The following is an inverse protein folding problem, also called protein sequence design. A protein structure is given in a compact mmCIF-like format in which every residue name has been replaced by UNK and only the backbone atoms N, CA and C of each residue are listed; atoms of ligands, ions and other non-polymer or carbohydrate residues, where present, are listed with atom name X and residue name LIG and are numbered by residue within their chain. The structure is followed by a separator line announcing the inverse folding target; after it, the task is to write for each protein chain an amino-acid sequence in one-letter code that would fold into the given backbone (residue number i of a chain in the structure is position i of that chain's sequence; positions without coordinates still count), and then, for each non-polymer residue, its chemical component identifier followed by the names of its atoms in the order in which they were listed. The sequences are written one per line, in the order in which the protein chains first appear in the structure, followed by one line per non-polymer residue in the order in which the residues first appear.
data_IF_917288354778
#
_entry.id   IF_917288354778
#
_cell.length_a   1.000
_cell.length_b   1.000
_cell.length_c   1.000
_cell.angle_alpha   90.00
_cell.angle_beta   90.00
_cell.angle_gamma   90.00
#
_symmetry.space_group_name_H-M   'P 1'
#
loop_
_entity.id
_entity.type
_entity.pdbx_description
1 polymer ?
#
# COMPACT_ATOMS: atom_id res chain seq x y z
N UNK A 1 -29.25 12.09 -0.87
CA UNK A 1 -29.72 12.34 0.74
C UNK A 1 -29.98 13.78 1.34
N UNK A 2 -31.60 14.26 1.64
CA UNK A 2 -31.15 15.76 1.74
C UNK A 2 -31.26 15.38 3.47
N UNK A 3 -29.87 15.26 3.60
CA UNK A 3 -29.51 15.72 5.04
C UNK A 3 -30.08 17.25 5.63
N UNK A 4 -31.81 17.08 6.39
CA UNK A 4 -31.98 18.26 7.05
C UNK A 4 -30.68 19.61 7.42
N UNK A 5 -30.11 18.78 8.31
CA UNK A 5 -28.97 19.49 9.55
C UNK A 5 -27.78 19.90 8.53
N UNK A 6 -27.32 19.06 7.54
CA UNK A 6 -26.44 19.86 6.56
C UNK A 6 -26.94 21.31 5.65
N UNK A 7 -28.20 21.16 5.43
CA UNK A 7 -28.73 22.69 5.13
C UNK A 7 -29.47 23.22 5.73
N UNK A 8 -29.14 23.11 7.40
CA UNK A 8 -29.56 23.57 8.22
C UNK A 8 -27.75 24.40 8.26
N UNK A 9 -26.73 23.96 8.39
CA UNK A 9 -25.72 24.27 8.40
C UNK A 9 -25.13 25.32 7.36
N UNK A 10 -25.37 24.36 6.07
CA UNK A 10 -25.37 25.01 4.72
C UNK A 10 -26.09 26.63 4.54
N UNK A 11 -27.15 26.84 5.33
CA UNK A 11 -27.81 28.04 5.07
C UNK A 11 -27.49 28.93 5.90
N UNK A 12 -26.79 28.43 7.14
CA UNK A 12 -26.42 29.28 8.26
C UNK A 12 -24.75 29.87 7.79
N UNK A 13 -23.83 28.85 7.49
CA UNK A 13 -22.81 29.27 6.50
C UNK A 13 -22.90 29.93 5.33
N UNK A 14 -24.03 29.78 4.48
CA UNK A 14 -23.95 31.47 3.48
C UNK A 14 -25.11 32.77 4.16
N UNK A 15 -25.45 32.95 5.26
CA UNK A 15 -25.94 33.51 5.62
C UNK A 15 -25.26 34.35 6.27
N UNK A 16 -23.56 33.83 7.04
CA UNK A 16 -23.04 34.46 7.07
C UNK A 16 -21.61 34.83 6.25
N UNK A 17 -21.62 34.51 5.00
CA UNK A 17 -20.41 34.42 3.84
C UNK A 17 -21.16 35.94 3.15
N UNK A 18 -22.69 36.24 2.86
CA UNK A 18 -23.69 37.33 2.50
C UNK A 18 -23.32 38.61 2.32
N UNK A 19 -22.40 39.25 3.69
CA UNK A 19 -21.74 40.21 3.73
C UNK A 19 -20.83 40.27 2.86
N UNK A 20 -21.35 41.22 1.77
CA UNK A 20 -20.66 41.85 0.32
C UNK A 20 -19.93 42.95 0.62
N UNK A 21 -18.88 43.31 2.10
CA UNK A 21 -17.96 44.17 2.25
C UNK A 21 -16.58 43.33 2.46
N UNK A 22 -15.19 44.12 2.23
CA UNK A 22 -14.38 43.76 2.35
C UNK A 22 -13.74 43.73 3.22
N UNK A 23 -13.41 42.45 4.17
CA UNK A 23 -13.29 42.58 5.67
C UNK A 23 -12.18 43.56 6.12
N UNK A 24 -12.25 44.58 6.54
CA UNK A 24 -11.38 45.41 7.51
C UNK A 24 -10.32 44.34 8.40
N UNK A 25 -9.06 45.00 7.93
CA UNK A 25 -8.10 43.81 8.67
C UNK A 25 -8.02 43.98 10.19
N UNK A 26 -8.61 44.96 10.24
CA UNK A 26 -8.26 45.37 11.84
C UNK A 26 -9.75 45.40 12.68
N UNK A 27 -10.52 44.82 12.12
CA UNK A 27 -12.05 44.51 13.12
C UNK A 27 -11.32 43.47 13.97
N UNK A 28 -12.45 43.99 14.88
CA UNK A 28 -12.08 42.81 16.54
C UNK A 28 -12.74 41.66 15.84
N UNK A 29 -12.30 40.29 16.57
CA UNK A 29 -12.71 39.42 16.30
C UNK A 29 -13.85 38.83 16.45
N UNK A 30 -14.87 38.07 15.41
CA UNK A 30 -16.04 38.17 15.43
C UNK A 30 -16.31 37.11 16.75
N UNK A 31 -16.61 37.59 17.85
CA UNK A 31 -17.35 36.72 18.76
C UNK A 31 -18.56 35.79 17.88
N UNK A 32 -18.19 34.01 17.83
CA UNK A 32 -19.70 33.93 17.80
C UNK A 32 -20.60 34.00 18.98
N UNK A 33 -21.77 34.30 18.43
CA UNK A 33 -22.59 33.91 19.75
C UNK A 33 -23.04 33.00 20.34
N UNK A 34 -22.91 32.90 21.76
CA UNK A 34 -23.41 31.67 22.19
C UNK A 34 -24.45 30.61 21.89
N UNK A 35 -25.44 31.23 21.60
CA UNK A 35 -26.57 29.81 20.97
C UNK A 35 -26.14 29.28 19.49
N UNK A 36 -25.47 29.98 18.89
CA UNK A 36 -25.04 29.83 17.80
C UNK A 36 -23.85 28.89 17.88
N UNK A 37 -22.71 29.27 18.33
CA UNK A 37 -21.96 27.66 19.23
C UNK A 37 -22.65 26.91 19.66
N UNK A 38 -23.58 26.92 20.76
CA UNK A 38 -24.13 25.65 21.14
C UNK A 38 -24.77 24.60 20.28
N UNK A 39 -25.45 25.48 19.37
CA UNK A 39 -26.12 24.69 18.12
C UNK A 39 -25.31 24.07 17.42
N UNK A 40 -24.15 25.00 16.79
CA UNK A 40 -23.00 23.81 16.14
C UNK A 40 -22.19 22.67 17.08
N UNK A 41 -21.67 22.93 17.95
CA UNK A 41 -21.60 22.10 18.97
C UNK A 41 -22.42 20.82 19.04
N UNK A 42 -23.87 20.94 19.48
CA UNK A 42 -24.46 19.71 19.13
C UNK A 42 -24.80 19.59 17.84
N UNK A 43 -24.61 19.83 16.76
CA UNK A 43 -24.85 19.38 15.61
C UNK A 43 -23.58 17.87 14.67
N UNK A 44 -22.15 19.04 15.69
CA UNK A 44 -21.17 18.45 15.46
C UNK A 44 -21.14 17.11 16.32
N UNK A 45 -21.30 17.27 17.69
CA UNK A 45 -21.39 16.02 17.96
C UNK A 45 -22.52 15.18 17.98
N UNK A 46 -23.83 15.41 17.05
CA UNK A 46 -24.48 14.34 16.49
C UNK A 46 -24.08 14.27 15.18
N UNK A 47 -23.36 14.29 14.60
CA UNK A 47 -22.74 14.09 13.20
C UNK A 47 -21.29 12.62 13.81
N UNK A 48 -20.87 13.49 14.18
CA UNK A 48 -19.65 12.50 15.05
C UNK A 48 -20.36 10.93 15.70
N UNK A 49 -21.35 11.14 16.33
CA UNK A 49 -21.87 10.17 17.35
C UNK A 49 -22.65 9.00 15.84
N UNK A 50 -23.23 9.73 14.67
CA UNK A 50 -23.69 8.94 13.74
C UNK A 50 -22.92 8.24 13.16
N UNK A 51 -21.80 9.24 12.46
CA UNK A 51 -20.71 8.49 12.18
C UNK A 51 -19.96 7.16 12.90
N UNK A 52 -19.42 7.54 13.89
CA UNK A 52 -19.12 6.37 14.73
C UNK A 52 -20.04 5.47 15.38
N UNK A 53 -21.19 5.16 15.00
CA UNK A 53 -22.09 4.49 15.41
C UNK A 53 -22.13 3.41 14.14
N UNK A 54 -22.42 4.17 12.51
CA UNK A 54 -22.16 3.71 11.53
C UNK A 54 -21.09 2.59 11.28
N UNK A 55 -20.13 3.40 11.83
CA UNK A 55 -18.40 2.81 11.77
C UNK A 55 -18.57 1.07 12.52
N UNK A 56 -18.93 1.46 13.81
CA UNK A 56 -19.31 0.22 14.92
C UNK A 56 -20.29 -0.92 13.93
N UNK A 57 -21.48 -0.47 13.43
CA UNK A 57 -21.90 -1.43 12.63
C UNK A 57 -21.61 -2.01 11.57
N UNK A 58 -20.27 -1.37 10.66
CA UNK A 58 -19.84 -2.25 9.56
C UNK A 58 -18.58 -3.58 10.10
N UNK A 59 -18.22 -2.92 11.48
CA UNK A 59 -17.35 -3.43 12.19
C UNK A 59 -18.33 -4.73 12.82
N UNK A 60 -19.35 -4.71 13.33
CA UNK A 60 -20.39 -5.84 13.73
C UNK A 60 -20.53 -6.81 12.53
N UNK A 61 -21.01 -6.23 11.35
CA UNK A 61 -21.10 -6.84 10.21
C UNK A 61 -19.78 -7.78 9.41
N UNK A 62 -18.99 -7.47 9.69
CA UNK A 62 -17.68 -7.73 9.11
C UNK A 62 -17.31 -8.96 10.28
N UNK A 63 -17.76 -8.59 11.84
CA UNK A 63 -17.30 -9.96 12.20
C UNK A 63 -18.69 -11.05 12.40
N UNK A 64 -19.48 -10.75 12.02
CA UNK A 64 -20.91 -11.50 11.88
C UNK A 64 -20.84 -13.29 10.99
N UNK A 65 -21.69 -14.39 11.09
CA UNK A 65 -21.15 -15.42 10.61
C UNK A 65 -20.63 -15.33 9.28
N UNK A 66 -20.24 -16.69 8.61
CA UNK A 66 -19.90 -16.50 7.22
C UNK A 66 -20.07 -18.10 6.91
N UNK A 67 -21.29 -18.63 7.33
CA UNK A 67 -21.86 -19.89 7.14
C UNK A 67 -23.06 -20.72 5.70
N UNK A 68 -22.85 -19.25 4.58
CA UNK A 68 -23.56 -19.45 3.26
C UNK A 68 -22.84 -18.16 2.29
N UNK A 69 -22.63 -18.07 1.24
CA UNK A 69 -22.19 -17.24 0.27
C UNK A 69 -23.16 -15.75 0.51
N UNK A 70 -24.67 -16.25 0.60
CA UNK A 70 -25.25 -14.75 1.44
C UNK A 70 -24.64 -14.03 2.42
N UNK A 71 -24.17 -14.82 3.36
CA UNK A 71 -23.80 -13.78 4.57
C UNK A 71 -22.13 -13.75 3.84
N UNK A 72 -21.15 -14.22 3.23
CA UNK A 72 -20.39 -14.03 2.67
C UNK A 72 -20.20 -12.54 1.87
N UNK A 73 -21.47 -12.42 1.20
CA UNK A 73 -21.51 -11.07 0.30
C UNK A 73 -22.04 -10.00 1.58
N UNK A 74 -22.61 -10.43 2.36
CA UNK A 74 -22.84 -8.97 3.57
C UNK A 74 -21.93 -8.54 4.23
N UNK A 75 -20.57 -9.94 4.04
CA UNK A 75 -19.52 -9.31 4.66
C UNK A 75 -18.69 -8.55 3.95
N UNK A 76 -18.41 -9.00 2.55
CA UNK A 76 -17.88 -8.16 1.42
C UNK A 76 -18.33 -6.59 1.24
N UNK A 77 -19.78 -6.61 1.50
CA UNK A 77 -20.17 -5.06 1.74
C UNK A 77 -20.21 -4.51 2.67
N UNK A 78 -20.14 -4.94 3.85
CA UNK A 78 -19.32 -4.26 4.99
C UNK A 78 -17.85 -3.77 4.58
N UNK A 79 -17.34 -4.80 4.43
CA UNK A 79 -15.61 -4.38 4.20
C UNK A 79 -15.06 -3.16 2.60
N UNK A 80 -16.22 -3.62 1.56
CA UNK A 80 -16.14 -2.27 0.72
C UNK A 80 -16.98 -0.99 1.42
N UNK A 81 -17.58 -1.21 1.98
CA UNK A 81 -17.84 0.00 2.51
C UNK A 81 -17.10 0.82 3.60
N UNK A 82 -16.03 -0.23 4.12
CA UNK A 82 -15.31 0.26 5.39
C UNK A 82 -14.15 0.85 4.76
N UNK A 83 -13.83 0.71 3.28
CA UNK A 83 -12.76 0.59 2.19
C UNK A 83 -13.11 2.24 1.70
N UNK A 84 -14.16 2.72 1.51
CA UNK A 84 -14.98 3.94 1.22
C UNK A 84 -14.75 4.85 2.03
N UNK A 85 -15.00 4.72 3.66
CA UNK A 85 -14.72 5.72 4.22
C UNK A 85 -13.71 5.76 4.64
N UNK A 86 -12.52 4.49 5.02
CA UNK A 86 -11.22 4.83 5.79
C UNK A 86 -10.49 5.31 4.43
N UNK A 87 -10.55 6.08 3.44
CA UNK A 87 -10.05 6.16 2.04
C UNK A 87 -8.87 7.37 3.05
N UNK A 88 -10.07 8.47 3.97
CA UNK A 88 -9.36 9.83 4.75
C UNK A 88 -8.42 9.45 5.97
N UNK A 89 -7.69 9.50 6.37
CA UNK A 89 -6.74 9.13 7.28
C UNK A 89 -6.94 9.02 8.90
N UNK A 90 -8.47 10.04 9.20
CA UNK A 90 -8.48 9.79 10.46
C UNK A 90 -9.61 8.79 10.12
N UNK A 91 -10.39 8.35 9.28
CA UNK A 91 -11.33 7.28 9.23
C UNK A 91 -10.19 5.80 9.62
N UNK A 92 -9.79 6.26 8.92
CA UNK A 92 -9.16 4.93 8.79
C UNK A 92 -8.34 4.97 10.18
N UNK A 93 -7.29 5.92 11.34
CA UNK A 93 -7.61 5.42 12.65
C UNK A 93 -8.53 5.37 13.66
N UNK A 94 -10.22 6.12 13.21
CA UNK A 94 -10.63 6.07 13.76
C UNK A 94 -11.30 4.31 13.66
N UNK A 95 -11.37 3.88 12.82
CA UNK A 95 -11.60 2.40 12.64
C UNK A 95 -11.36 1.54 13.35
N UNK A 96 -10.12 1.33 13.85
CA UNK A 96 -9.43 1.16 14.71
C UNK A 96 -9.41 1.48 16.01
N UNK A 97 -9.20 2.41 16.50
CA UNK A 97 -9.21 3.15 17.78
C UNK A 97 -10.71 3.53 18.58
N UNK A 98 -11.64 3.60 17.55
CA UNK A 98 -13.06 3.58 17.81
C UNK A 98 -13.57 2.78 17.56
N UNK A 99 -13.78 1.69 16.28
CA UNK A 99 -14.78 0.72 16.27
C UNK A 99 -14.40 -0.59 16.83
N UNK A 100 -12.47 -0.79 16.72
CA UNK A 100 -11.92 -1.75 17.11
C UNK A 100 -12.26 -3.08 15.89
N UNK A 101 -12.18 -2.12 14.13
CA UNK A 101 -12.22 -3.01 13.31
C UNK A 101 -11.05 -3.54 12.51
N UNK A 102 -9.58 -3.13 12.77
CA UNK A 102 -8.79 -3.83 11.68
C UNK A 102 -8.43 -5.17 12.74
N UNK A 103 -8.66 -5.39 13.76
CA UNK A 103 -7.99 -6.92 14.14
C UNK A 103 -9.05 -7.64 13.71
N UNK A 104 -10.21 -7.95 13.42
CA UNK A 104 -11.35 -8.60 13.27
C UNK A 104 -11.15 -8.83 11.58
N UNK A 105 -10.77 -7.72 10.96
CA UNK A 105 -10.27 -7.35 9.78
C UNK A 105 -8.92 -8.15 9.13
N UNK A 106 -8.15 -8.23 9.63
CA UNK A 106 -6.47 -9.48 9.52
C UNK A 106 -7.30 -10.87 9.94
N UNK A 107 -8.20 -10.93 11.18
CA UNK A 107 -8.26 -12.49 11.32
C UNK A 107 -9.74 -13.36 10.27
N UNK A 108 -9.86 -12.41 9.58
CA UNK A 108 -10.58 -12.82 8.10
C UNK A 108 -9.37 -13.33 7.12
N UNK A 109 -8.58 -12.93 6.85
CA UNK A 109 -7.19 -13.10 6.35
C UNK A 109 -7.40 -15.06 6.25
N UNK A 110 -7.60 -15.33 7.74
CA UNK A 110 -6.94 -16.89 7.74
C UNK A 110 -8.31 -17.42 8.22
N UNK A 111 -9.27 -17.06 8.70
CA UNK A 111 -10.62 -17.42 9.04
C UNK A 111 -11.36 -17.75 8.40
N UNK A 112 -11.30 -16.78 7.18
CA UNK A 112 -12.63 -16.86 6.23
C UNK A 112 -12.59 -17.88 5.07
N UNK A 113 -13.74 -18.70 4.68
CA UNK A 113 -13.33 -19.87 3.61
C UNK A 113 -13.37 -19.38 2.64
N UNK A 114 -13.83 -17.77 2.19
CA UNK A 114 -14.12 -17.71 0.77
C UNK A 114 -13.11 -16.49 0.72
N UNK A 115 -12.45 -16.64 -0.52
CA UNK A 115 -11.33 -15.96 -0.87
C UNK A 115 -11.71 -14.98 -1.17
N UNK A 116 -13.43 -14.26 -2.22
CA UNK A 116 -13.11 -12.35 -1.85
C UNK A 116 -12.97 -11.88 -0.50
N UNK A 117 -13.94 -12.63 0.17
CA UNK A 117 -13.67 -12.00 1.25
C UNK A 117 -12.16 -11.85 2.18
N UNK A 118 -11.59 -12.90 1.86
CA UNK A 118 -9.86 -12.55 2.59
C UNK A 118 -9.13 -11.41 1.51
N UNK A 119 -9.72 -11.45 -0.06
CA UNK A 119 -9.38 -10.53 -0.87
C UNK A 119 -9.57 -8.86 -0.46
N UNK A 120 -10.84 -8.91 -0.05
CA UNK A 120 -11.03 -7.72 0.15
C UNK A 120 -10.61 -7.06 1.47
N UNK A 121 -10.76 -8.27 2.62
CA UNK A 121 -10.19 -7.42 4.06
C UNK A 121 -8.75 -7.12 3.74
N UNK A 122 -7.99 -7.89 3.31
CA UNK A 122 -6.31 -7.48 2.42
C UNK A 122 -6.40 -6.07 2.04
N UNK A 123 -7.33 -5.86 0.90
CA UNK A 123 -7.19 -4.67 0.33
C UNK A 123 -7.80 -3.48 1.26
N UNK A 124 -8.47 -3.59 2.38
CA UNK A 124 -9.17 -2.38 3.60
C UNK A 124 -7.57 -2.84 4.74
N UNK A 125 -6.75 -3.50 4.61
CA UNK A 125 -5.63 -3.42 5.80
C UNK A 125 -4.61 -2.62 4.50
N UNK A 126 -4.35 -2.77 3.36
CA UNK A 126 -3.61 -2.06 2.57
C UNK A 126 -4.11 -0.75 2.89
N UNK A 127 -5.02 -0.01 2.60
CA UNK A 127 -5.65 1.38 2.40
C UNK A 127 -5.40 2.01 4.16
N UNK A 128 -6.13 0.96 5.22
CA UNK A 128 -5.73 1.62 6.34
C UNK A 128 -4.28 1.42 6.66
N UNK A 129 -3.40 1.11 6.41
CA UNK A 129 -1.81 1.22 7.30
C UNK A 129 -1.22 2.00 6.12
N UNK A 130 -1.48 2.26 4.69
CA UNK A 130 -0.98 3.15 3.63
C UNK A 130 -0.76 4.66 4.47
N UNK A 131 0.79 5.18 4.43
CA UNK A 131 1.21 5.97 5.33
C UNK A 131 0.75 6.40 6.12
N UNK A 132 0.16 5.67 6.98
CA UNK A 132 -0.22 5.54 8.16
C UNK A 132 0.28 4.77 9.33
N UNK A 133 1.15 5.44 10.46
CA UNK A 133 2.66 4.98 11.05
C UNK A 133 1.52 4.16 12.43
N UNK A 134 0.65 5.13 13.13
CA UNK A 134 -1.06 4.25 13.67
C UNK A 134 -0.77 2.94 13.67
N UNK A 135 -2.18 3.13 12.58
CA UNK A 135 -2.52 1.63 11.96
C UNK A 135 -1.00 0.75 11.45
N UNK A 136 -0.21 1.13 10.87
CA UNK A 136 0.94 0.20 10.76
C UNK A 136 1.60 0.26 12.38
N UNK A 137 1.41 -0.15 13.40
CA UNK A 137 1.78 -0.17 14.49
C UNK A 137 0.57 -1.29 15.18
N UNK A 138 -0.51 -0.91 14.47
CA UNK A 138 -1.53 -1.95 15.30
C UNK A 138 -1.65 -2.90 14.41
N UNK A 139 -1.03 -2.61 13.02
CA UNK A 139 -2.07 -3.76 12.60
C UNK A 139 -0.14 -5.32 12.64
N UNK A 140 0.85 -4.38 12.71
CA UNK A 140 2.09 -5.13 13.00
C UNK A 140 1.90 -6.04 14.88
N UNK A 141 1.27 -5.54 15.42
CA UNK A 141 0.71 -6.07 16.86
C UNK A 141 -0.42 -7.33 16.92
N UNK A 142 -1.41 -6.62 15.30
CA UNK A 142 -2.62 -7.74 15.34
C UNK A 142 -2.25 -9.30 14.18
N UNK A 143 -0.89 -9.25 14.03
CA UNK A 143 0.07 -10.26 13.61
C UNK A 143 -0.26 -10.16 11.51
N UNK A 144 -0.52 -9.12 11.64
CA UNK A 144 -1.23 -8.74 9.96
C UNK A 144 -0.02 -9.03 8.96
N UNK A 145 1.25 -9.26 9.28
CA UNK A 145 2.46 -9.79 8.39
C UNK A 145 2.57 -11.34 7.95
N UNK A 146 2.74 -12.35 9.61
CA UNK A 146 2.36 -13.45 9.06
C UNK A 146 1.28 -14.05 8.23
N UNK A 147 0.07 -13.73 8.19
CA UNK A 147 -1.55 -13.71 8.09
C UNK A 147 -1.34 -13.24 6.58
N UNK A 148 -0.60 -12.48 6.10
CA UNK A 148 -0.61 -11.69 4.53
C UNK A 148 0.41 -12.47 4.13
N UNK A 149 1.66 -13.06 4.65
CA UNK A 149 2.34 -13.27 4.02
C UNK A 149 1.80 -15.41 3.83
N UNK A 150 0.81 -15.78 5.06
CA UNK A 150 0.51 -17.22 4.65
C UNK A 150 -0.52 -17.15 3.50
N UNK A 151 -1.25 -16.01 3.20
CA UNK A 151 -2.07 -15.69 2.45
C UNK A 151 -1.54 -15.43 0.89
N UNK A 152 -0.44 -14.97 0.94
CA UNK A 152 0.51 -15.29 -0.18
C UNK A 152 0.98 -15.83 -1.01
N UNK A 153 0.89 -16.73 0.35
CA UNK A 153 1.99 -18.75 -0.14
C UNK A 153 0.52 -19.23 -0.91
N UNK A 154 -0.42 -19.05 -0.34
CA UNK A 154 -1.37 -19.86 -0.34
C UNK A 154 -1.80 -21.55 0.72
N UNK A 155 -0.85 -20.23 1.60
CA UNK A 155 -0.83 -21.18 3.19
C UNK A 155 -2.26 -20.86 4.53
N UNK A 156 -3.54 -20.63 3.66
CA UNK A 156 -4.72 -20.66 3.99
C UNK A 156 -5.05 -21.99 4.92
N UNK A 157 -5.64 -21.96 5.91
CA UNK A 157 -5.98 -23.24 6.88
C UNK A 157 -6.78 -24.05 6.39
N UNK A 158 -8.11 -23.63 6.13
CA UNK A 158 -9.45 -23.64 5.57
C UNK A 158 -9.93 -23.24 4.36
N UNK A 159 -9.94 -22.57 3.25
CA UNK A 159 -10.16 -21.62 2.70
C UNK A 159 -9.11 -23.04 1.92
N UNK A 160 -10.17 -22.89 0.49
CA UNK A 160 -9.92 -23.60 -0.91
C UNK A 160 -8.73 -22.72 -1.55
N UNK A 161 -8.35 -23.20 -2.89
CA UNK A 161 -7.34 -22.54 -3.23
C UNK A 161 -6.93 -21.23 -3.55
N UNK A 162 -6.34 -20.58 -3.10
CA UNK A 162 -6.03 -19.24 -3.04
C UNK A 162 -5.36 -18.61 -4.64
N UNK A 163 -6.50 -17.45 -4.76
CA UNK A 163 -6.34 -17.21 -6.10
C UNK A 163 -5.76 -15.83 -6.26
N UNK A 164 -5.21 -15.28 -7.63
CA UNK A 164 -4.69 -14.41 -8.17
C UNK A 164 -4.85 -13.22 -7.35
N UNK A 165 -6.31 -12.62 -7.48
CA UNK A 165 -6.67 -11.38 -6.96
C UNK A 165 -6.21 -11.49 -5.44
N UNK A 166 -5.94 -12.58 -4.45
CA UNK A 166 -5.88 -12.68 -3.11
C UNK A 166 -4.12 -12.35 -3.09
N UNK A 167 -3.52 -13.04 -3.64
CA UNK A 167 -1.92 -13.06 -3.58
C UNK A 167 -2.15 -11.70 -3.91
N UNK A 168 -2.44 -10.87 -5.22
CA UNK A 168 -2.20 -9.38 -5.37
C UNK A 168 -2.61 -8.05 -4.51
N UNK A 169 -3.54 -8.74 -4.01
CA UNK A 169 -4.07 -7.83 -2.28
C UNK A 169 -3.14 -7.97 -1.26
N UNK A 170 -2.57 -9.30 -1.01
CA UNK A 170 -2.08 -9.82 0.36
C UNK A 170 -0.89 -8.72 -0.61
N UNK A 171 -0.12 -8.95 -1.66
CA UNK A 171 1.39 -8.31 -1.57
C UNK A 171 1.23 -6.28 -1.24
N UNK A 172 -0.20 -5.95 -1.82
CA UNK A 172 -0.33 -4.52 -1.89
C UNK A 172 -0.34 -4.43 0.02
N UNK A 173 -0.87 -5.04 0.52
CA UNK A 173 -1.13 -4.94 1.90
C UNK A 173 0.19 -5.12 2.57
N UNK A 174 0.80 -6.41 2.26
CA UNK A 174 2.12 -6.46 2.64
C UNK A 174 3.14 -4.92 2.20
N UNK A 175 2.71 -4.36 1.26
CA UNK A 175 3.83 -3.21 0.72
C UNK A 175 3.62 -2.15 1.76
N UNK A 176 1.99 -2.20 1.89
CA UNK A 176 1.64 -0.80 2.60
C UNK A 176 2.39 -0.58 4.05
N UNK A 177 1.99 -2.22 4.85
CA UNK A 177 2.88 -2.56 5.90
C UNK A 177 4.34 -1.88 6.45
N UNK A 178 4.81 -2.81 5.10
CA UNK A 178 6.44 -2.83 5.60
C UNK A 178 6.64 -1.27 5.10
N UNK A 179 6.13 -0.23 4.24
CA UNK A 179 6.64 1.02 3.94
C UNK A 179 7.51 1.74 4.92
N UNK A 180 8.45 2.57 5.05
CA UNK A 180 8.29 2.90 5.99
C UNK A 180 8.45 2.38 7.64
N UNK A 181 8.71 1.24 8.14
CA UNK A 181 8.55 1.14 8.99
C UNK A 181 10.19 -0.57 9.15
N UNK A 182 10.81 -0.28 10.10
CA UNK A 182 11.72 -0.74 9.97
C UNK A 182 11.84 -2.33 10.72
N UNK A 183 11.10 -2.08 11.69
CA UNK A 183 10.52 -3.02 12.41
C UNK A 183 9.73 -4.11 11.59
N UNK A 184 8.64 -3.90 10.90
CA UNK A 184 7.97 -4.55 9.87
C UNK A 184 8.84 -5.03 8.66
N UNK A 185 10.26 -4.50 7.81
CA UNK A 185 10.94 -4.47 7.04
C UNK A 185 11.99 -5.51 7.29
N UNK A 186 12.17 -5.55 8.75
CA UNK A 186 13.23 -6.55 9.37
C UNK A 186 12.25 -8.24 9.64
N UNK A 187 11.39 -8.05 9.91
CA UNK A 187 10.42 -8.80 10.29
C UNK A 187 9.89 -9.78 8.78
N UNK A 188 9.96 -8.85 8.11
CA UNK A 188 9.72 -9.73 6.68
C UNK A 188 11.20 -10.18 5.61
N UNK A 189 11.46 -9.88 6.02
CA UNK A 189 13.15 -10.52 5.93
C UNK A 189 13.46 -11.67 6.29
N UNK A 190 13.21 -11.80 7.97
CA UNK A 190 13.14 -12.76 8.77
C UNK A 190 12.56 -14.28 8.06
N UNK A 191 11.17 -13.47 7.89
CA UNK A 191 10.19 -14.59 7.33
C UNK A 191 9.92 -14.84 6.17
N UNK A 192 11.02 -14.99 5.26
CA UNK A 192 11.58 -15.57 4.08
C UNK A 192 11.05 -14.85 3.07
N UNK A 193 10.51 -13.65 3.34
CA UNK A 193 9.84 -12.83 2.63
C UNK A 193 10.50 -12.04 1.28
N UNK A 194 12.22 -12.21 1.08
CA UNK A 194 12.35 -11.99 0.00
C UNK A 194 12.84 -13.63 -1.32
N UNK A 195 12.47 -14.68 -0.74
CA UNK A 195 11.95 -15.54 -1.10
C UNK A 195 10.99 -15.53 -1.90
N UNK A 196 9.62 -15.26 -1.68
CA UNK A 196 8.28 -15.28 -1.77
C UNK A 196 8.73 -13.86 -2.86
N UNK A 197 9.51 -12.83 -2.96
CA UNK A 197 9.74 -11.61 -3.99
C UNK A 197 10.13 -12.79 -5.28
N UNK A 198 11.17 -13.06 -5.23
CA UNK A 198 11.90 -13.57 -6.26
C UNK A 198 11.02 -14.88 -7.00
N UNK A 199 9.99 -15.83 -5.95
CA UNK A 199 8.95 -16.06 -6.34
C UNK A 199 8.01 -15.30 -8.09
N UNK A 200 7.25 -14.76 -7.39
CA UNK A 200 6.58 -14.06 -8.17
C UNK A 200 7.33 -12.60 -9.19
N UNK A 201 8.44 -13.11 -9.38
CA UNK A 201 9.43 -12.32 -10.24
C UNK A 201 9.72 -13.10 -11.29
N UNK A 202 9.17 -14.34 -11.51
CA UNK A 202 9.73 -15.03 -12.39
C UNK A 202 8.36 -14.71 -14.11
N UNK A 203 9.10 -14.76 -14.72
CA UNK A 203 8.65 -14.17 -16.57
C UNK A 203 7.48 -14.97 -16.87
N UNK A 204 6.76 -15.94 -16.42
CA UNK A 204 5.94 -16.43 -16.36
C UNK A 204 4.55 -16.56 -15.21
N UNK A 205 5.13 -15.72 -14.17
CA UNK A 205 4.47 -15.21 -13.02
C UNK A 205 3.03 -13.76 -14.00
N UNK A 206 1.64 -14.10 -12.92
CA UNK A 206 0.89 -13.21 -13.64
C UNK A 206 1.44 -12.07 -13.97
N UNK A 207 1.19 -10.93 -14.72
CA UNK A 207 2.02 -9.77 -15.01
C UNK A 207 1.57 -8.60 -13.55
N UNK A 208 -0.05 -8.59 -13.23
CA UNK A 208 -0.23 -7.44 -12.12
C UNK A 208 0.58 -8.18 -10.90
N UNK A 209 0.91 -9.39 -11.04
CA UNK A 209 1.63 -10.08 -9.37
C UNK A 209 2.61 -9.71 -9.81
N UNK A 210 3.59 -9.91 -10.79
CA UNK A 210 4.91 -9.07 -10.66
C UNK A 210 5.38 -7.84 -10.53
N UNK A 211 4.68 -7.12 -11.73
CA UNK A 211 4.48 -5.18 -11.41
C UNK A 211 4.67 -5.13 -9.59
N UNK A 212 2.99 -5.69 -8.83
CA UNK A 212 2.81 -5.09 -7.89
C UNK A 212 3.98 -5.65 -6.81
N UNK A 213 4.61 -6.50 -7.23
CA UNK A 213 5.96 -7.38 -6.06
C UNK A 213 7.10 -6.62 -6.99
N UNK A 214 7.65 -6.37 -8.08
CA UNK A 214 8.49 -5.55 -8.24
C UNK A 214 8.20 -3.67 -7.40
N UNK A 215 7.45 -3.88 -7.33
CA UNK A 215 6.96 -2.12 -6.61
C UNK A 215 7.54 -2.33 -5.42
N UNK A 216 7.16 -3.14 -4.59
CA UNK A 216 7.78 -3.78 -3.01
C UNK A 216 8.79 -3.68 -3.39
N UNK A 217 9.35 -4.83 -4.17
CA UNK A 217 11.33 -5.15 -4.35
C UNK A 217 11.81 -3.43 -4.21
N UNK A 218 11.48 -2.37 -4.89
CA UNK A 218 11.82 -1.27 -5.16
C UNK A 218 11.92 -0.42 -3.85
N UNK A 219 10.80 -0.27 -3.72
CA UNK A 219 10.61 0.32 -2.29
C UNK A 219 11.35 0.14 -0.99
N UNK A 220 11.38 -1.23 -0.69
CA UNK A 220 12.10 -1.84 0.14
C UNK A 220 13.47 -2.02 0.15
N UNK A 221 14.00 -2.12 -1.19
CA UNK A 221 15.64 -2.04 -1.58
C UNK A 221 16.00 -0.31 -1.28
N UNK A 222 14.98 0.49 -1.71
CA UNK A 222 15.04 2.10 -1.39
C UNK A 222 15.41 2.56 -0.06
N UNK A 223 14.73 2.02 0.86
CA UNK A 223 14.38 2.36 2.23
C UNK A 223 15.40 1.40 3.14
N UNK A 224 15.60 0.07 3.30
CA UNK A 224 16.16 -0.79 4.16
C UNK A 224 17.75 -1.10 3.54
N UNK A 225 18.64 -0.93 4.63
CA UNK A 225 20.11 -1.01 3.90
C UNK A 225 20.61 -2.61 4.17
N UNK A 226 19.31 -2.92 5.25
CA UNK A 226 19.11 -4.68 5.80
C UNK A 226 18.67 -5.63 4.28
N UNK A 227 17.66 -4.84 3.93
CA UNK A 227 17.23 -5.53 2.83
C UNK A 227 18.27 -5.17 1.12
N UNK A 228 18.51 -4.74 1.29
CA UNK A 228 19.64 -4.62 0.06
C UNK A 228 21.16 -4.87 0.07
N UNK A 229 21.24 -5.54 0.91
CA UNK A 229 22.16 -6.54 1.77
C UNK A 229 21.78 -7.50 1.73
N UNK A 230 20.83 -8.20 1.92
CA UNK A 230 20.28 -9.45 1.44
C UNK A 230 19.63 -9.67 0.39
N UNK A 231 19.25 -8.72 -0.71
CA UNK A 231 19.17 -9.02 -2.01
C UNK A 231 20.65 -9.07 -2.79
N UNK A 232 21.60 -8.33 -2.69
CA UNK A 232 22.88 -8.95 -3.02
C UNK A 232 23.40 -10.22 -3.08
N UNK A 233 22.76 -10.52 -1.47
CA UNK A 233 23.31 -12.36 -1.09
C UNK A 233 22.82 -12.85 -2.38
N UNK A 234 21.51 -12.68 -3.18
CA UNK A 234 20.80 -13.62 -3.88
C UNK A 234 20.53 -13.53 -5.28
N UNK A 235 21.66 -14.19 -6.00
CA UNK A 235 21.69 -14.30 -6.99
C UNK A 235 20.61 -14.47 -8.04
N UNK A 236 19.71 -15.40 -7.67
CA UNK A 236 18.78 -15.62 -8.48
C UNK A 236 17.41 -14.55 -8.54
N UNK A 237 17.63 -14.02 -7.34
CA UNK A 237 16.43 -12.07 -7.24
C UNK A 237 17.24 -11.46 -8.34
N UNK A 238 18.65 -10.83 -8.27
CA UNK A 238 19.34 -10.02 -8.95
C UNK A 238 19.00 -10.34 -10.62
N UNK A 239 19.26 -11.68 -11.08
CA UNK A 239 18.68 -12.51 -12.03
C UNK A 239 17.16 -11.62 -12.78
N UNK A 240 16.62 -11.80 -11.46
CA UNK A 240 15.16 -11.95 -12.41
C UNK A 240 14.96 -10.07 -12.22
N UNK A 241 15.70 -9.34 -11.48
CA UNK A 241 15.19 -8.19 -11.52
C UNK A 241 15.80 -8.00 -12.50
N UNK A 242 17.40 -7.96 -12.99
CA UNK A 242 17.93 -7.75 -14.42
C UNK A 242 16.87 -8.22 -15.20
N UNK A 243 16.54 -8.92 -15.15
CA UNK A 243 15.29 -10.04 -16.50
C UNK A 243 14.42 -9.00 -16.77
N UNK A 244 13.66 -8.52 -15.75
CA UNK A 244 12.70 -7.72 -15.64
C UNK A 244 12.82 -6.25 -16.12
N UNK A 245 13.98 -5.68 -15.78
CA UNK A 245 14.62 -3.76 -16.30
C UNK A 245 14.92 -4.55 -17.81
N UNK A 246 14.79 -5.23 -18.53
CA UNK A 246 15.17 -5.48 -19.78
C UNK A 246 13.45 -5.71 -20.41
N UNK A 247 12.57 -6.33 -19.81
CA UNK A 247 11.65 -6.76 -20.48
C UNK A 247 10.77 -5.47 -21.32
N UNK A 248 9.65 -6.04 -22.12
CA UNK A 248 8.82 -5.24 -23.25
C UNK A 248 8.05 -4.30 -22.41
N UNK A 249 7.31 -4.84 -21.06
CA UNK A 249 6.23 -4.77 -20.18
C UNK A 249 6.94 -3.13 -19.55
N UNK A 250 6.39 -2.09 -19.57
CA UNK A 250 7.25 -0.59 -19.16
C UNK A 250 7.00 -0.84 -17.61
N UNK A 251 5.63 -0.89 -17.04
CA UNK A 251 5.57 -0.68 -15.82
C UNK A 251 6.37 -1.78 -14.43
N UNK A 252 6.74 -3.10 -15.07
CA UNK A 252 7.53 -3.83 -14.78
C UNK A 252 9.01 -3.91 -14.69
N UNK A 253 9.38 -3.19 -15.98
CA UNK A 253 10.88 -2.60 -16.69
C UNK A 253 11.11 -1.32 -15.30
N UNK A 254 10.69 -0.15 -15.49
CA UNK A 254 10.73 1.38 -14.81
C UNK A 254 11.15 0.64 -12.98
N UNK A 255 10.48 0.04 -12.22
CA UNK A 255 10.66 -0.50 -10.96
C UNK A 255 11.49 -1.54 -10.91
N UNK A 256 12.10 -2.38 -12.01
CA UNK A 256 13.29 -3.21 -11.88
C UNK A 256 14.58 -2.46 -11.82
N UNK A 257 14.79 -1.92 -13.08
CA UNK A 257 15.30 -0.58 -13.24
C UNK A 257 15.75 0.15 -11.74
N UNK A 258 14.48 1.06 -11.05
CA UNK A 258 14.93 1.80 -9.77
C UNK A 258 15.47 0.72 -8.86
N UNK A 259 14.94 -0.84 -8.92
CA UNK A 259 15.75 -1.68 -7.43
C UNK A 259 17.22 -1.88 -8.02
N UNK A 260 17.21 -1.98 -9.30
CA UNK A 260 18.76 -2.07 -9.45
C UNK A 260 19.52 -0.45 -9.44
N UNK A 261 19.45 0.17 -9.71
CA UNK A 261 19.92 1.39 -9.53
C UNK A 261 20.31 2.02 -7.56
N UNK A 262 18.83 1.31 -7.05
CA UNK A 262 19.15 1.58 -5.56
C UNK A 262 19.85 0.36 -4.86
N UNK A 263 20.23 -0.67 -5.39
CA UNK A 263 21.52 -1.81 -5.29
C UNK A 263 23.23 -1.30 -5.87
N UNK A 264 22.90 -0.57 -6.60
CA UNK A 264 24.20 0.22 -6.63
C UNK A 264 24.61 1.61 -5.83
N UNK A 265 23.59 2.00 -4.94
CA UNK A 265 23.95 3.23 -4.01
C UNK A 265 24.63 2.19 -3.03
N UNK A 266 25.56 1.49 -2.56
CA UNK A 266 25.82 0.79 -1.27
C UNK A 266 26.36 1.98 -1.03
N UNK A 267 27.00 2.28 0.54
CA UNK A 267 27.95 3.21 1.23
C UNK A 267 29.43 2.57 1.69
N UNK A 268 29.55 1.21 0.96
CA UNK A 268 30.83 0.62 1.65
C UNK A 268 31.93 1.29 0.18
N UNK A 269 31.62 1.95 -0.50
CA UNK A 269 32.63 2.37 -2.18
C UNK A 269 32.01 1.06 -2.85
N UNK A 270 32.21 1.77 -4.37
CA UNK A 270 31.26 1.57 -5.49
C UNK A 270 31.66 -0.47 -5.61
N UNK A 271 32.98 -0.26 -6.08
CA UNK A 271 33.56 -1.58 -6.35
C UNK A 271 33.61 -2.71 -5.60
N UNK A 272 33.72 -2.40 -4.31
CA UNK A 272 33.16 -3.77 -3.66
C UNK A 272 31.39 -4.58 -3.41
N UNK A 273 30.68 -3.52 -3.27
CA UNK A 273 29.36 -3.64 -3.15
C UNK A 273 28.52 -4.17 -4.15
N UNK A 274 28.92 -3.63 -5.13
CA UNK A 274 28.02 -4.19 -6.15
C UNK A 274 28.99 -5.21 -7.12
N UNK A 275 29.86 -6.29 -6.88
CA UNK A 275 30.05 -7.08 -6.98
C UNK A 275 29.19 -8.65 -7.61
N UNK A 276 28.52 -8.66 -6.54
CA UNK A 276 27.36 -9.79 -6.73
C UNK A 276 26.00 -9.54 -7.89
N UNK A 277 25.78 -8.55 -7.57
CA UNK A 277 25.26 -7.88 -8.70
C UNK A 277 25.62 -8.09 -10.62
N UNK A 278 26.83 -7.81 -10.64
CA UNK A 278 27.56 -7.94 -11.83
C UNK A 278 27.97 -9.71 -12.03
N UNK A 279 27.65 -10.11 -11.30
CA UNK A 279 28.36 -11.78 -11.14
C UNK A 279 26.80 -12.31 -11.62
N UNK A 280 25.72 -11.77 -11.51
CA UNK A 280 24.18 -12.03 -11.55
C UNK A 280 23.50 -11.53 -12.87
N UNK A 281 24.36 -10.77 -13.37
CA UNK A 281 24.01 -9.89 -15.05
C UNK A 281 23.53 -11.40 -15.55
N UNK A 282 22.67 -11.13 -16.62
CA UNK A 282 22.56 -11.79 -18.07
C UNK A 282 24.20 -11.55 -18.90
N UNK A 283 24.91 -12.37 -19.90
CA UNK A 283 26.00 -11.92 -20.38
C UNK A 283 25.64 -10.69 -21.36
N UNK A 284 24.40 -10.37 -21.85
CA UNK A 284 24.63 -9.62 -23.02
C UNK A 284 23.65 -8.38 -22.19
N UNK A 285 23.60 -8.10 -20.89
CA UNK A 285 23.05 -7.63 -20.49
C UNK A 285 22.90 -5.99 -20.47
N UNK A 286 23.93 -5.38 -20.69
CA UNK A 286 24.29 -3.82 -21.10
C UNK A 286 23.69 -4.05 -22.44
N UNK A 287 23.85 -4.56 -23.37
CA UNK A 287 23.43 -4.86 -24.59
C UNK A 287 22.41 -4.24 -24.95
N UNK A 288 21.26 -5.10 -23.80
CA UNK A 288 19.82 -5.27 -24.06
C UNK A 288 19.39 -3.67 -23.41
N UNK A 289 19.97 -3.41 -22.02
CA UNK A 289 19.85 -2.33 -21.59
C UNK A 289 19.80 -0.96 -22.71
N UNK A 290 21.13 -0.98 -23.48
CA UNK A 290 20.65 -0.26 -24.10
C UNK A 290 20.35 -0.15 -25.36
N UNK A 291 19.48 -1.46 -25.49
CA UNK A 291 18.33 -1.42 -26.84
C UNK A 291 17.36 -0.85 -26.35
N UNK A 292 16.61 -0.90 -25.28
CA UNK A 292 15.62 -0.24 -24.52
C UNK A 292 15.94 0.88 -23.32
N UNK A 293 16.97 1.59 -23.72
CA UNK A 293 17.08 3.31 -23.68
C UNK A 293 17.41 4.19 -25.03
N UNK A 294 17.06 2.99 -26.13
CA UNK A 294 17.34 3.59 -27.62
C UNK A 294 15.24 3.64 -27.72
N UNK A 295 14.89 2.70 -27.53
CA UNK A 295 13.45 2.90 -27.73
C UNK A 295 12.70 4.04 -26.86
N UNK A 296 13.28 3.99 -25.62
CA UNK A 296 12.58 5.71 -24.05
C UNK A 296 13.28 6.74 -24.99
N UNK A 297 14.31 6.81 -25.72
CA UNK A 297 14.63 8.09 -25.99
C UNK A 297 13.40 8.57 -27.19
N UNK A 298 12.85 7.53 -28.26
CA UNK A 298 11.93 8.32 -29.10
C UNK A 298 10.56 8.29 -28.13
N UNK A 299 10.27 8.30 -26.97
CA UNK A 299 9.07 8.60 -26.01
C UNK A 299 9.03 9.52 -25.49
N UNK A 300 8.44 10.87 -25.21
CA UNK A 300 8.74 12.18 -24.12
C UNK A 300 8.40 11.80 -23.46
N UNK A 301 7.58 10.90 -22.86
CA UNK A 301 7.11 10.71 -21.81
C UNK A 301 7.69 9.37 -21.08
N UNK A 302 8.49 8.83 -21.21
CA UNK A 302 9.77 8.10 -20.61
C UNK A 302 11.19 8.45 -19.86
N UNK A 303 10.84 9.66 -19.61
CA UNK A 303 12.07 10.50 -19.49
C UNK A 303 12.88 10.06 -18.08
N UNK A 304 11.76 9.94 -17.38
CA UNK A 304 12.41 9.54 -16.00
C UNK A 304 13.44 7.71 -16.34
N UNK A 305 12.47 7.44 -16.89
CA UNK A 305 12.42 5.62 -17.07
C UNK A 305 13.71 5.53 -17.84
N UNK A 306 14.21 6.25 -18.59
CA UNK A 306 15.55 6.62 -19.99
C UNK A 306 16.70 7.45 -19.13
N UNK A 307 16.15 8.22 -17.64
CA UNK A 307 16.90 8.80 -16.30
C UNK A 307 17.62 7.60 -16.02
N UNK A 308 17.07 6.88 -15.43
CA UNK A 308 17.27 6.07 -14.28
C UNK A 308 18.07 5.00 -15.34
N UNK A 309 17.09 4.14 -16.29
CA UNK A 309 18.25 3.48 -17.23
C UNK A 309 19.66 3.71 -17.46
N UNK A 310 20.31 5.25 -17.86
CA UNK A 310 21.11 5.96 -18.16
C UNK A 310 22.13 5.71 -16.63
N UNK A 311 21.79 6.11 -15.32
CA UNK A 311 22.50 6.06 -14.27
C UNK A 311 22.67 4.68 -13.94
N UNK A 312 21.84 3.31 -14.49
CA UNK A 312 22.61 1.99 -14.10
C UNK A 312 23.67 1.76 -15.36
N UNK A 313 23.72 2.18 -16.27
CA UNK A 313 24.83 1.77 -17.07
C UNK A 313 25.95 2.41 -16.76
N UNK A 314 25.89 3.86 -16.18
CA UNK A 314 27.34 4.46 -15.28
C UNK A 314 28.17 3.93 -14.48
N UNK A 315 26.69 3.42 -13.70
CA UNK A 315 26.61 2.35 -12.05
C UNK A 315 27.75 0.92 -12.43
N UNK A 316 27.15 0.82 -13.49
CA UNK A 316 27.79 -1.01 -13.64
C UNK A 316 29.19 -0.68 -14.72
N UNK A 317 29.35 0.21 -15.27
CA UNK A 317 30.30 0.40 -15.95
C UNK A 317 31.87 1.09 -15.23
N UNK A 318 31.33 2.13 -13.79
CA UNK A 318 32.67 2.36 -13.19
C UNK A 318 32.92 1.24 -12.13
N UNK A 319 31.89 0.52 -12.39
CA UNK A 319 32.42 -0.70 -11.08
C UNK A 319 33.38 -1.92 -11.65
#
# INVERSE_FOLDING_TARGET
MDNPMLNSILRWSISQTDTGSERDPNAPPVVMDPEKREFLERVMNQMVEDEGKSMKDLVEAIKGPEQSLEQASVKVDALEQAIDRCDKIDYAVGFHSFANGLFPTIELLETSEHGNVRATAAELIALVVKDNPPCQAWAFEGQALPRLLALHRGEVRDGGPVGETEKIRAVAALSALIQHTPEAQLAFLQAGGLDDLQRDLALDAPRRLRARTLFVTRSLVAESPEARRACLERAGLLTLLATNSVADDAECAEHATASLCALCEVPAGPKAGIAPLIAALPPDYLKLLRARMAKLEADPDAAESLSAASSLVDALIAA
#
